data_IF_788338233685
#
_entry.id   IF_788338233685
#
_cell.length_a   1.000
_cell.length_b   1.000
_cell.length_c   1.000
_cell.angle_alpha   90.00
_cell.angle_beta   90.00
_cell.angle_gamma   90.00
#
_symmetry.space_group_name_H-M   'P 1'
#
loop_
_entity.id
_entity.type
_entity.pdbx_description
1 polymer ?
#
# COMPACT_ATOMS: atom_id res chain seq x y z
N UNK A 1 5.14 11.21 -34.51
CA UNK A 1 4.09 10.85 -33.87
C UNK A 1 4.29 10.66 -32.22
N UNK A 2 4.56 10.91 -31.01
CA UNK A 2 4.92 11.05 -30.01
C UNK A 2 3.58 9.67 -29.68
N UNK A 3 4.48 9.20 -28.53
CA UNK A 3 2.75 7.56 -27.94
C UNK A 3 2.72 8.44 -26.94
N UNK A 4 1.28 8.29 -26.76
CA UNK A 4 1.03 9.43 -25.54
C UNK A 4 1.60 8.46 -24.41
N UNK A 5 2.70 9.43 -23.24
CA UNK A 5 3.03 8.64 -22.43
C UNK A 5 1.98 8.85 -21.66
N UNK A 6 2.26 7.28 -20.63
CA UNK A 6 1.32 6.80 -19.32
C UNK A 6 1.54 7.89 -18.71
N UNK A 7 0.50 7.99 -18.06
CA UNK A 7 0.30 8.98 -16.67
C UNK A 7 1.74 7.95 -16.05
N UNK A 8 2.37 9.05 -14.58
CA UNK A 8 3.14 8.43 -13.98
C UNK A 8 2.51 7.81 -12.75
N UNK A 9 3.30 6.53 -12.40
CA UNK A 9 2.61 5.64 -11.37
C UNK A 9 2.16 6.17 -10.18
N UNK A 10 1.23 5.73 -9.76
CA UNK A 10 0.59 6.00 -8.27
C UNK A 10 1.70 5.43 -7.22
N UNK A 11 1.85 6.42 -6.30
CA UNK A 11 3.05 6.28 -5.31
C UNK A 11 2.36 5.59 -4.17
N UNK A 12 3.08 4.42 -3.88
CA UNK A 12 1.96 3.70 -2.55
C UNK A 12 3.24 3.68 -1.63
N UNK A 13 2.91 3.63 -0.10
CA UNK A 13 3.78 2.63 0.80
C UNK A 13 2.55 1.21 0.73
N UNK A 14 3.80 0.55 1.43
CA UNK A 14 2.83 -1.32 1.57
C UNK A 14 3.42 -1.13 3.08
N UNK A 15 2.77 -1.57 3.79
CA UNK A 15 2.77 -2.25 5.31
C UNK A 15 2.38 -3.75 5.36
N UNK A 16 3.23 -4.95 5.79
CA UNK A 16 3.28 -6.22 4.97
C UNK A 16 4.47 -6.91 6.00
N UNK A 17 3.55 -8.16 6.11
CA UNK A 17 4.57 -9.44 6.72
C UNK A 17 5.56 -9.72 6.34
N UNK A 18 5.12 -9.40 4.80
CA UNK A 18 6.76 -10.40 3.56
C UNK A 18 6.72 -9.67 2.76
N UNK A 19 8.27 -8.95 3.06
CA UNK A 19 8.82 -8.16 1.57
C UNK A 19 8.39 -8.99 0.60
N UNK A 20 8.68 -10.42 0.43
CA UNK A 20 9.32 -11.11 -0.84
C UNK A 20 7.69 -11.17 -1.40
N UNK A 21 6.50 -11.10 -0.54
CA UNK A 21 4.85 -10.83 -1.44
C UNK A 21 4.81 -9.69 -2.17
N UNK A 22 4.97 -8.77 -1.02
CA UNK A 22 4.51 -7.19 -1.77
C UNK A 22 5.94 -6.74 -3.03
N UNK A 23 6.62 -7.35 -3.01
CA UNK A 23 7.65 -7.16 -4.59
C UNK A 23 6.91 -7.85 -5.48
N UNK A 24 6.59 -9.50 -5.35
CA UNK A 24 5.89 -9.91 -6.29
C UNK A 24 4.61 -9.39 -6.46
N UNK A 25 3.67 -8.29 -6.20
CA UNK A 25 2.43 -7.65 -6.14
C UNK A 25 2.93 -6.54 -6.73
N UNK A 26 3.94 -5.78 -6.52
CA UNK A 26 4.39 -4.45 -7.40
C UNK A 26 4.72 -5.09 -8.65
N UNK A 27 5.40 -6.06 -9.10
CA UNK A 27 5.62 -6.70 -10.46
C UNK A 27 4.65 -6.70 -11.03
N UNK A 28 2.98 -7.24 -11.15
CA UNK A 28 2.37 -7.38 -11.33
C UNK A 28 1.03 -5.97 -11.10
N UNK A 29 1.45 -4.92 -10.40
CA UNK A 29 0.75 -3.71 -10.00
C UNK A 29 1.30 -2.77 -10.92
N UNK A 30 2.61 -2.66 -11.95
CA UNK A 30 2.99 -1.61 -13.09
C UNK A 30 2.58 -2.02 -14.19
N UNK A 31 2.69 -1.03 -15.19
CA UNK A 31 3.61 0.17 -14.80
C UNK A 31 2.13 1.34 -14.09
N UNK A 32 1.27 0.99 -13.80
CA UNK A 32 0.51 1.57 -12.92
C UNK A 32 0.29 2.19 -11.75
N UNK A 33 1.59 1.20 -10.94
CA UNK A 33 1.57 1.55 -9.35
C UNK A 33 2.97 1.10 -9.25
N UNK A 34 3.66 1.73 -8.05
CA UNK A 34 4.92 1.49 -7.72
C UNK A 34 4.86 1.75 -5.53
N UNK A 35 5.36 1.08 -5.41
CA UNK A 35 6.17 1.22 -3.64
C UNK A 35 7.44 2.27 -3.51
N UNK A 36 6.87 3.26 -2.76
CA UNK A 36 8.22 3.83 -2.24
C UNK A 36 8.68 3.64 -1.04
N UNK A 37 7.78 2.83 -0.26
CA UNK A 37 8.57 2.05 1.02
C UNK A 37 7.43 0.73 0.72
N UNK A 38 8.39 -0.47 1.20
CA UNK A 38 7.68 -1.69 1.88
C UNK A 38 8.31 -1.81 3.71
N UNK A 39 7.20 -1.49 4.02
CA UNK A 39 7.63 -1.92 5.75
C UNK A 39 7.24 -3.55 6.00
N UNK A 40 7.79 -3.54 6.91
CA UNK A 40 7.82 -5.19 7.00
C UNK A 40 7.79 -5.09 8.38
N UNK A 41 6.81 -6.24 8.87
CA UNK A 41 7.66 -6.94 10.25
C UNK A 41 7.73 -8.11 10.23
N UNK A 42 9.15 -7.85 10.59
CA UNK A 42 10.32 -9.51 10.55
C UNK A 42 10.39 -9.66 11.87
N UNK A 43 9.63 -10.88 12.21
CA UNK A 43 9.97 -11.67 13.79
C UNK A 43 11.28 -12.39 13.61
N UNK A 44 11.53 -12.09 14.83
CA UNK A 44 10.90 -11.72 16.11
C UNK A 44 10.24 -10.59 16.70
N UNK A 45 11.69 -9.37 16.11
CA UNK A 45 11.07 -8.22 16.51
C UNK A 45 10.17 -7.25 15.76
N UNK A 46 9.12 -6.96 15.83
CA UNK A 46 8.18 -6.15 15.11
C UNK A 46 8.87 -4.75 14.57
N UNK A 47 9.21 -5.03 13.19
CA UNK A 47 10.05 -3.79 12.51
C UNK A 47 9.13 -2.51 12.48
N UNK A 48 7.49 -2.83 12.70
CA UNK A 48 6.95 -1.84 11.91
C UNK A 48 5.96 -1.32 13.23
N UNK A 49 6.18 -0.10 14.03
CA UNK A 49 5.03 0.65 14.19
C UNK A 49 4.63 2.04 14.04
N UNK A 50 3.50 2.53 14.28
CA UNK A 50 2.49 3.24 13.69
C UNK A 50 3.58 5.17 13.64
N UNK A 51 4.75 4.62 14.53
CA UNK A 51 5.60 5.74 14.54
C UNK A 51 6.87 5.83 13.49
N UNK A 52 6.94 4.74 13.21
CA UNK A 52 8.30 4.40 11.92
C UNK A 52 7.20 4.87 10.58
N UNK A 53 5.89 4.10 10.73
CA UNK A 53 5.01 4.65 9.40
C UNK A 53 4.89 6.05 9.01
N UNK A 54 4.53 7.04 10.59
CA UNK A 54 4.74 8.56 10.53
C UNK A 54 5.73 8.77 9.95
N UNK A 55 6.59 8.46 10.33
CA UNK A 55 8.22 9.55 10.12
C UNK A 55 8.40 8.73 8.59
N UNK A 56 7.74 7.63 7.78
CA UNK A 56 8.26 7.56 6.65
C UNK A 56 7.32 8.29 5.65
N UNK A 57 5.94 8.04 5.91
CA UNK A 57 5.52 9.04 5.28
C UNK A 57 5.48 10.69 5.13
N UNK A 58 6.03 11.35 6.47
CA UNK A 58 6.51 13.08 6.18
C UNK A 58 8.22 12.75 5.51
N UNK A 59 8.94 11.64 5.39
CA UNK A 59 10.05 12.03 4.82
C UNK A 59 10.30 11.34 3.54
N UNK A 60 8.65 10.82 2.98
CA UNK A 60 8.50 10.21 1.67
C UNK A 60 8.37 12.11 0.48
N UNK A 61 10.13 12.14 -0.18
CA UNK A 61 8.98 13.65 -1.47
C UNK A 61 9.16 12.59 -2.63
N UNK A 62 8.15 12.90 -3.73
CA UNK A 62 7.14 13.51 -3.05
C UNK A 62 6.27 12.16 -2.09
N UNK A 63 5.09 12.82 -1.39
CA UNK A 63 4.21 12.24 -0.74
C UNK A 63 3.63 11.32 -1.38
N UNK A 64 3.45 9.92 -0.72
CA UNK A 64 2.50 8.77 -1.34
C UNK A 64 1.17 8.91 -1.68
N UNK A 65 0.47 8.47 -2.42
CA UNK A 65 -0.81 8.87 -3.08
C UNK A 65 -1.71 8.09 -1.89
N UNK A 66 -1.12 6.66 -1.26
CA UNK A 66 -1.89 6.36 -0.51
C UNK A 66 -1.04 4.84 0.14
N UNK A 67 -1.62 4.18 1.26
CA UNK A 67 -0.68 3.14 2.15
C UNK A 67 -1.96 1.64 2.02
N UNK A 68 -0.98 1.01 1.68
CA UNK A 68 -1.60 -0.58 1.70
C UNK A 68 -0.98 -1.16 2.95
N UNK A 69 -2.04 -1.57 3.60
CA UNK A 69 -1.72 -2.73 4.67
C UNK A 69 -2.38 -3.73 4.60
N UNK A 70 -1.76 -4.85 4.53
CA UNK A 70 -1.45 -6.43 4.50
C UNK A 70 -2.68 -6.65 5.59
N UNK A 71 -3.11 -8.29 4.54
CA UNK A 71 -4.31 -9.23 5.54
C UNK A 71 -3.55 -9.86 7.04
N UNK A 72 -1.91 -9.43 7.26
CA UNK A 72 -1.42 -9.89 8.13
C UNK A 72 -2.13 -9.42 9.35
N UNK A 73 -2.37 -8.08 9.55
CA UNK A 73 -2.58 -7.21 10.43
C UNK A 73 -4.24 -6.97 10.56
N UNK A 74 -4.48 -7.17 12.44
CA UNK A 74 -5.52 -7.28 12.68
C UNK A 74 -6.37 -5.91 12.46
N UNK A 75 -7.66 -5.92 12.34
CA UNK A 75 -8.87 -5.04 12.51
C UNK A 75 -7.94 -4.20 13.04
N UNK A 76 -8.07 -3.94 14.51
CA UNK A 76 -7.66 -2.99 14.99
C UNK A 76 -6.40 -1.88 14.94
N UNK A 77 -5.06 -3.00 14.50
CA UNK A 77 -4.15 -2.45 14.13
C UNK A 77 -3.98 -1.57 12.59
N UNK A 78 -5.21 -1.75 11.80
CA UNK A 78 -5.71 -1.53 10.03
C UNK A 78 -6.35 -0.27 11.09
N UNK A 79 -7.00 -0.06 12.10
CA UNK A 79 -7.78 1.08 12.08
C UNK A 79 -7.10 2.14 12.60
N UNK A 80 -6.04 2.04 13.69
CA UNK A 80 -4.87 2.67 13.69
C UNK A 80 -4.24 3.28 12.95
N UNK A 81 -3.72 2.89 12.33
CA UNK A 81 -3.46 2.80 10.52
C UNK A 81 -4.40 4.02 10.10
N UNK A 82 -5.61 3.73 10.09
CA UNK A 82 -6.15 4.32 9.04
C UNK A 82 -6.28 5.66 9.75
N UNK A 83 -6.32 6.02 10.97
CA UNK A 83 -6.60 7.07 12.18
C UNK A 83 -5.30 7.73 11.35
N UNK A 84 -4.30 7.46 11.68
CA UNK A 84 -2.79 7.72 11.11
C UNK A 84 -2.84 8.65 9.76
N UNK A 85 -2.87 7.47 8.87
CA UNK A 85 -3.29 7.86 7.34
C UNK A 85 -3.88 9.22 6.81
N UNK A 86 -5.35 9.48 7.74
CA UNK A 86 -6.43 10.23 7.88
C UNK A 86 -5.87 11.48 7.86
N UNK A 87 -5.13 11.82 8.36
CA UNK A 87 -4.16 12.99 8.69
C UNK A 87 -3.36 13.71 7.95
N UNK A 88 -2.78 13.22 6.86
CA UNK A 88 -1.62 12.91 5.88
C UNK A 88 -2.60 13.50 4.57
N UNK A 89 -2.02 14.57 3.77
CA UNK A 89 -1.84 14.84 2.81
C UNK A 89 -0.80 15.00 1.27
N UNK A 90 -1.16 14.60 0.10
CA UNK A 90 -0.58 14.67 -0.89
C UNK A 90 0.13 16.07 -0.80
N UNK A 91 0.94 16.00 -1.80
CA UNK A 91 1.58 17.90 -2.40
C UNK A 91 0.65 18.90 -2.38
N UNK A 92 -0.57 18.02 -3.46
CA UNK A 92 -1.82 18.80 -4.34
C UNK A 92 -2.58 19.23 -2.51
N UNK A 93 -2.57 18.90 -1.75
CA UNK A 93 -3.41 18.47 -0.24
C UNK A 93 -4.80 17.55 -0.32
N UNK A 94 -4.51 16.87 -1.65
CA UNK A 94 -5.46 15.60 -1.64
C UNK A 94 -5.53 14.85 -0.28
N UNK A 95 -6.18 14.18 0.14
CA UNK A 95 -6.11 13.39 1.34
C UNK A 95 -5.84 12.07 0.77
N UNK A 96 -4.89 11.45 1.74
CA UNK A 96 -3.89 10.29 1.42
C UNK A 96 -5.02 8.96 1.43
N UNK A 97 -4.80 8.02 0.50
CA UNK A 97 -5.92 6.93 0.48
C UNK A 97 -5.38 5.48 1.11
N UNK A 98 -5.99 4.59 2.11
CA UNK A 98 -5.83 3.85 2.97
C UNK A 98 -6.82 2.64 2.53
N UNK A 99 -5.30 2.01 2.54
CA UNK A 99 -6.20 0.04 1.53
C UNK A 99 -5.77 -0.96 2.71
N UNK A 100 -6.75 -1.43 3.04
CA UNK A 100 -7.10 -2.59 4.06
C UNK A 100 -6.76 -3.83 3.16
N UNK A 101 -6.43 -4.88 2.84
CA UNK A 101 -6.58 -5.96 2.90
C UNK A 101 -6.89 -6.89 3.36
N UNK A 102 -8.00 -7.67 3.34
CA UNK A 102 -8.91 -8.18 3.99
C UNK A 102 -7.74 -9.14 4.93
N UNK A 103 -8.20 -9.52 5.97
CA UNK A 103 -7.62 -10.94 6.91
C UNK A 103 -7.88 -11.68 6.79
N UNK A 104 -6.87 -12.82 6.34
CA UNK A 104 -7.17 -14.12 6.12
C UNK A 104 -7.24 -14.60 4.32
N UNK A 105 -7.05 -13.41 3.67
CA UNK A 105 -6.90 -13.80 2.31
C UNK A 105 -5.91 -13.87 1.68
N UNK A 106 -4.77 -14.73 2.10
CA UNK A 106 -3.90 -15.64 1.48
C UNK A 106 -4.09 -17.25 2.11
N UNK A 107 -4.79 -17.13 3.34
CA UNK A 107 -5.15 -18.31 4.19
C UNK A 107 -6.45 -19.15 3.08
N UNK A 108 -7.37 -18.48 2.18
CA UNK A 108 -8.02 -18.04 1.57
C UNK A 108 -8.41 -18.78 0.35
N UNK A 109 -7.82 -17.90 -0.10
CA UNK A 109 -7.77 -17.69 -1.48
C UNK A 109 -6.42 -17.86 -2.11
N UNK A 110 -4.86 -18.03 -1.18
CA UNK A 110 -3.79 -17.94 -1.66
C UNK A 110 -3.48 -16.47 -2.34
N UNK A 111 -1.76 -16.37 -2.79
CA UNK A 111 -1.14 -15.78 -3.73
C UNK A 111 -2.03 -14.75 -4.58
N UNK A 112 -2.50 -15.52 -5.27
CA UNK A 112 -3.27 -15.18 -6.60
C UNK A 112 -4.49 -14.49 -6.50
N UNK A 113 -5.44 -15.19 -5.24
CA UNK A 113 -6.57 -14.24 -4.53
C UNK A 113 -6.44 -12.97 -3.86
N UNK A 114 -4.96 -13.01 -3.63
CA UNK A 114 -4.22 -11.68 -2.42
C UNK A 114 -4.23 -10.29 -3.84
N UNK A 115 -3.58 -11.08 -4.97
CA UNK A 115 -3.56 -10.21 -6.18
C UNK A 115 -4.67 -9.44 -6.35
N UNK A 116 -5.68 -10.63 -6.81
CA UNK A 116 -6.84 -9.64 -7.55
C UNK A 116 -7.43 -9.28 -6.61
N UNK A 117 -7.68 -9.09 -5.11
CA UNK A 117 -7.96 -8.12 -4.05
C UNK A 117 -7.49 -7.23 -4.00
N UNK A 118 -5.99 -7.02 -3.99
CA UNK A 118 -5.54 -5.84 -3.71
C UNK A 118 -5.58 -4.93 -5.21
N UNK A 119 -5.87 -5.83 -6.64
CA UNK A 119 -5.81 -4.82 -7.82
C UNK A 119 -7.37 -4.17 -7.42
N UNK A 120 -8.33 -4.95 -7.19
CA UNK A 120 -10.10 -4.25 -6.98
C UNK A 120 -9.84 -3.32 -6.02
N UNK A 121 -9.50 -3.24 -5.00
CA UNK A 121 -9.21 -1.90 -3.68
C UNK A 121 -8.55 -1.06 -4.15
N UNK A 122 -7.40 -0.73 -4.91
CA UNK A 122 -6.98 -0.63 -5.82
C UNK A 122 -7.58 0.29 -7.24
N UNK A 123 -8.19 0.10 -7.84
CA UNK A 123 -9.23 0.52 -8.58
C UNK A 123 -10.31 1.29 -8.09
N UNK A 124 -10.71 0.68 -7.05
CA UNK A 124 -12.09 1.10 -6.21
C UNK A 124 -11.28 3.04 -5.73
N UNK A 125 -10.38 3.02 -5.39
CA UNK A 125 -9.74 3.82 -4.93
C UNK A 125 -8.79 5.15 -5.66
N UNK A 126 -8.56 4.43 -7.13
CA UNK A 126 -7.69 4.97 -7.90
C UNK A 126 -8.42 5.52 -8.99
N UNK A 127 -9.32 4.02 -9.30
CA UNK A 127 -9.93 4.03 -10.28
C UNK A 127 -8.90 3.62 -11.59
N UNK A 128 -7.75 3.33 -11.56
CA UNK A 128 -6.98 2.78 -12.25
C UNK A 128 -6.89 1.42 -12.61
N UNK A 129 -6.85 0.56 -13.71
CA UNK A 129 -6.62 -0.95 -13.59
C UNK A 129 -5.29 -0.76 -13.67
N UNK A 130 -5.32 -2.18 -13.19
CA UNK A 130 -4.02 -3.11 -13.12
C UNK A 130 -3.62 -4.54 -14.15
#
# INVERSE_FOLDING_TARGET
MEEPSLPPPIRLVCVGAHRTLALQLLEQLKPHYTYCAILTTVEPTRTYSPGNLNLVLDALHPAPAGVIVGGAFSDEEGEEIAKLVATKKTESGAPMEFIKVPTGTIEGEGPAGLLRKVKELLYEKFGRQC
#
